data_IF_951435544954
#
_entry.id   IF_951435544954
#
_cell.length_a   1.000
_cell.length_b   1.000
_cell.length_c   1.000
_cell.angle_alpha   90.00
_cell.angle_beta   90.00
_cell.angle_gamma   90.00
#
_symmetry.space_group_name_H-M   'P 1'
#
loop_
_entity.id
_entity.type
_entity.pdbx_description
1 polymer ?
#
# COMPACT_ATOMS: atom_id res chain seq x y z
N UNK A 1 -33.71 1.66 6.41
CA UNK A 1 -33.75 0.60 7.52
C UNK A 1 -31.67 0.92 7.15
N UNK A 2 -31.56 1.66 8.09
CA UNK A 2 -29.16 2.03 8.23
C UNK A 2 -29.41 0.47 9.02
N UNK A 3 -28.39 0.20 8.69
CA UNK A 3 -27.62 -1.23 9.16
C UNK A 3 -26.68 -0.56 10.45
N UNK A 4 -26.76 -0.35 11.60
CA UNK A 4 -25.87 0.58 12.31
C UNK A 4 -24.58 -0.93 12.53
N UNK A 5 -23.64 -0.30 11.79
CA UNK A 5 -22.21 -0.70 11.96
C UNK A 5 -21.79 -0.44 13.42
N UNK A 6 -21.44 -1.79 14.38
CA UNK A 6 -21.44 -2.00 15.71
C UNK A 6 -20.33 -0.76 15.92
N UNK A 7 -20.20 -0.21 17.00
CA UNK A 7 -19.04 0.30 17.45
C UNK A 7 -17.51 -0.53 17.09
N UNK A 8 -17.04 -0.16 16.17
CA UNK A 8 -15.62 -0.50 15.81
C UNK A 8 -14.91 -0.49 17.16
N UNK A 9 -13.84 -1.54 18.03
CA UNK A 9 -13.15 -0.94 18.83
C UNK A 9 -11.73 -0.56 18.32
N UNK A 10 -11.32 0.93 18.04
CA UNK A 10 -10.07 1.17 17.63
C UNK A 10 -8.99 0.51 18.08
N UNK A 11 -9.02 -0.20 19.68
CA UNK A 11 -7.80 -0.90 20.24
C UNK A 11 -7.72 -2.10 19.24
N UNK A 12 -8.69 -2.99 18.99
CA UNK A 12 -8.76 -4.17 18.33
C UNK A 12 -7.92 -4.05 17.08
N UNK A 13 -8.52 -3.09 16.19
CA UNK A 13 -7.81 -2.56 15.17
C UNK A 13 -6.22 -2.63 14.91
N UNK A 14 -5.96 -1.83 16.15
CA UNK A 14 -4.40 -1.19 16.48
C UNK A 14 -3.88 -2.81 16.23
N UNK A 15 -4.37 -3.49 17.24
CA UNK A 15 -3.71 -4.92 17.66
C UNK A 15 -3.68 -5.51 16.68
N UNK A 16 -4.56 -5.38 15.69
CA UNK A 16 -4.79 -6.80 14.25
C UNK A 16 -3.77 -6.50 13.88
N UNK A 17 -3.26 -4.88 13.23
CA UNK A 17 -1.97 -4.23 12.36
C UNK A 17 -1.36 -4.66 12.98
N UNK A 18 -1.26 -4.37 14.14
CA UNK A 18 0.43 -4.73 14.41
C UNK A 18 0.88 -6.22 15.05
N UNK A 19 -0.14 -6.91 15.10
CA UNK A 19 0.03 -8.23 14.64
C UNK A 19 0.86 -8.97 13.38
N UNK A 20 0.06 -8.26 12.38
CA UNK A 20 0.44 -8.50 10.90
C UNK A 20 1.95 -7.89 10.60
N UNK A 21 1.92 -6.63 11.25
CA UNK A 21 3.08 -6.45 11.14
C UNK A 21 5.05 -6.82 11.33
N UNK A 22 4.11 -6.88 12.49
CA UNK A 22 5.31 -7.70 13.79
C UNK A 22 5.43 -9.54 13.00
N UNK A 23 4.42 -9.74 12.42
CA UNK A 23 4.39 -10.92 11.61
C UNK A 23 5.18 -11.03 10.66
N UNK A 24 5.13 -9.83 9.61
CA UNK A 24 6.03 -9.60 8.35
C UNK A 24 7.34 -9.02 8.40
N UNK A 25 7.13 -8.29 9.27
CA UNK A 25 8.66 -7.88 9.47
C UNK A 25 9.49 -8.91 10.00
N UNK A 26 9.23 -10.04 10.85
CA UNK A 26 9.76 -11.28 11.43
C UNK A 26 9.83 -12.09 10.20
N UNK A 27 9.08 -12.42 9.14
CA UNK A 27 9.47 -13.14 8.46
C UNK A 27 10.52 -12.66 7.22
N UNK A 28 10.46 -11.75 7.10
CA UNK A 28 11.10 -10.58 6.02
C UNK A 28 12.78 -10.85 6.69
N UNK A 29 13.21 -10.46 8.05
CA UNK A 29 14.12 -10.58 8.47
C UNK A 29 13.91 -12.13 8.67
N UNK A 30 13.81 -13.16 8.48
CA UNK A 30 14.22 -14.51 8.70
C UNK A 30 14.73 -14.75 7.32
N UNK A 31 13.70 -14.66 6.47
CA UNK A 31 13.98 -14.60 4.97
C UNK A 31 15.46 -13.91 4.58
N UNK A 32 15.86 -12.70 5.05
CA UNK A 32 17.04 -12.26 4.64
C UNK A 32 17.91 -12.58 4.95
N UNK A 33 17.73 -13.14 6.61
CA UNK A 33 19.13 -13.86 7.56
C UNK A 33 19.53 -15.07 6.63
N UNK A 34 18.40 -15.58 6.56
CA UNK A 34 18.71 -16.85 5.69
C UNK A 34 19.48 -16.88 4.27
N UNK A 35 18.97 -15.69 3.69
CA UNK A 35 19.64 -15.98 2.31
C UNK A 35 21.14 -15.11 2.56
N UNK A 36 21.34 -14.63 3.68
CA UNK A 36 22.70 -13.94 3.66
C UNK A 36 23.15 -15.23 4.01
N UNK A 37 23.45 -15.73 4.89
CA UNK A 37 23.38 -17.05 5.51
C UNK A 37 24.49 -18.10 4.41
N UNK A 38 23.36 -18.30 3.32
CA UNK A 38 23.47 -18.93 2.69
C UNK A 38 24.21 -18.63 0.92
N UNK A 39 24.78 -17.20 1.55
CA UNK A 39 25.14 -16.30 0.46
C UNK A 39 24.67 -16.19 -1.32
N UNK A 40 23.66 -16.47 -1.18
CA UNK A 40 22.79 -15.95 -2.28
C UNK A 40 21.82 -14.63 -2.24
N UNK A 41 22.39 -13.53 -1.87
CA UNK A 41 21.56 -12.38 -2.01
C UNK A 41 21.58 -11.96 -3.11
N UNK A 42 20.29 -10.63 -3.52
CA UNK A 42 19.93 -10.67 -4.77
C UNK A 42 19.79 -9.26 -4.80
N UNK A 43 19.39 -8.60 -5.98
CA UNK A 43 18.80 -7.23 -6.42
C UNK A 43 17.44 -7.06 -5.20
N UNK A 44 16.65 -8.16 -4.91
CA UNK A 44 15.60 -8.15 -4.63
C UNK A 44 15.17 -8.14 -3.08
N UNK A 45 16.65 -8.71 -2.44
CA UNK A 45 17.21 -8.51 -1.13
C UNK A 45 17.17 -7.84 -0.74
N UNK A 46 18.10 -6.46 -1.42
CA UNK A 46 18.53 -5.06 -0.89
C UNK A 46 17.32 -4.29 -1.04
N UNK A 47 16.66 -4.37 -2.15
CA UNK A 47 15.11 -3.63 -2.31
C UNK A 47 14.39 -3.77 -0.93
N UNK A 48 14.40 -5.05 -0.57
CA UNK A 48 13.14 -5.41 0.41
C UNK A 48 13.81 -5.23 1.75
N UNK A 49 14.89 -5.04 1.71
CA UNK A 49 15.64 -4.65 3.13
C UNK A 49 15.62 -3.16 3.15
N UNK A 50 16.23 -2.31 2.51
CA UNK A 50 15.46 -0.97 2.59
C UNK A 50 13.83 -0.69 2.64
N UNK A 51 12.66 -1.73 1.57
CA UNK A 51 11.87 -1.64 2.25
C UNK A 51 11.11 -1.71 3.81
N UNK A 52 12.17 -2.46 4.34
CA UNK A 52 11.67 -2.94 6.08
C UNK A 52 12.26 -1.79 6.93
N UNK A 53 13.08 -1.25 5.98
CA UNK A 53 13.77 0.24 7.24
C UNK A 53 12.72 0.85 7.17
N UNK A 54 12.11 1.41 6.02
CA UNK A 54 11.46 2.38 5.69
C UNK A 54 9.80 1.90 6.24
N UNK A 55 9.53 0.72 6.28
CA UNK A 55 8.52 0.25 7.19
C UNK A 55 8.32 0.29 8.60
N UNK A 56 9.53 -0.21 8.76
CA UNK A 56 10.03 -0.42 10.54
C UNK A 56 10.04 1.38 11.23
N UNK A 57 9.98 2.14 10.10
CA UNK A 57 10.01 3.66 10.45
C UNK A 57 8.66 4.20 10.65
N UNK A 58 7.58 4.00 9.52
CA UNK A 58 6.09 4.16 9.25
C UNK A 58 5.53 3.85 10.19
N UNK A 59 5.62 2.62 10.92
CA UNK A 59 4.67 2.09 11.77
C UNK A 59 4.84 2.67 13.09
N UNK A 60 5.81 3.64 13.99
CA UNK A 60 5.58 4.29 15.18
C UNK A 60 4.34 5.79 14.16
N UNK A 61 4.71 6.00 13.26
CA UNK A 61 4.32 7.02 12.86
C UNK A 61 2.51 6.99 12.34
N UNK A 62 2.38 5.74 12.14
CA UNK A 62 0.84 5.22 12.02
C UNK A 62 0.36 5.29 13.17
N UNK A 63 1.00 4.53 14.36
CA UNK A 63 0.66 4.02 15.75
C UNK A 63 0.22 5.63 16.64
N UNK A 64 0.85 6.53 16.12
CA UNK A 64 0.75 7.69 16.90
C UNK A 64 -0.48 8.61 15.80
N UNK A 65 -0.70 8.58 15.14
CA UNK A 65 -1.59 9.35 14.20
C UNK A 65 -3.08 8.55 14.29
N UNK A 66 -3.32 7.15 14.89
CA UNK A 66 -4.66 7.21 15.14
C UNK A 66 -5.47 7.56 16.47
N UNK A 67 -6.50 7.90 16.01
CA UNK A 67 -7.56 8.24 17.05
C UNK A 67 -7.74 8.26 18.47
N UNK A 68 -7.22 9.31 19.49
CA UNK A 68 -7.72 8.95 20.93
C UNK A 68 -9.01 9.40 21.20
N UNK A 69 -9.72 8.52 22.00
CA UNK A 69 -11.20 8.29 21.86
C UNK A 69 -11.35 9.58 23.02
N UNK A 70 -9.66 10.06 23.74
CA UNK A 70 -10.24 10.84 24.87
C UNK A 70 -9.93 12.34 24.56
N UNK A 71 -9.24 12.98 23.40
CA UNK A 71 -9.28 14.06 22.73
C UNK A 71 -9.71 14.97 22.07
N UNK A 72 -10.59 16.21 22.15
CA UNK A 72 -10.40 16.88 21.23
C UNK A 72 -10.30 16.59 20.02
N UNK A 73 -10.60 16.97 18.73
CA UNK A 73 -10.57 16.48 17.41
C UNK A 73 -8.90 17.54 16.85
N UNK A 74 -9.71 19.37 17.90
CA UNK A 74 -9.08 20.04 16.72
C UNK A 74 -7.35 20.05 17.78
N UNK A 75 -7.70 20.02 19.05
CA UNK A 75 -6.08 20.55 19.82
C UNK A 75 -5.13 18.91 18.77
N UNK A 76 -5.75 17.74 19.03
CA UNK A 76 -5.23 16.36 18.13
C UNK A 76 -4.39 16.66 16.92
N UNK A 77 -5.50 17.08 15.59
CA UNK A 77 -4.84 17.79 14.40
C UNK A 77 -4.13 18.92 14.76
N UNK A 78 -3.97 19.75 15.50
CA UNK A 78 -2.98 20.62 15.42
C UNK A 78 -1.50 19.91 16.73
N UNK A 79 -1.77 19.01 17.43
CA UNK A 79 -0.40 18.30 17.63
C UNK A 79 0.42 17.64 16.64
N UNK A 80 -0.62 16.86 16.04
CA UNK A 80 0.16 16.35 14.82
C UNK A 80 0.05 16.29 13.31
N UNK A 81 0.42 18.03 13.94
CA UNK A 81 0.69 18.34 12.24
C UNK A 81 1.96 18.04 11.06
N UNK A 82 3.02 17.83 12.15
CA UNK A 82 4.09 17.22 11.54
C UNK A 82 3.98 15.58 11.41
N UNK A 83 3.42 15.11 12.06
CA UNK A 83 2.73 13.66 11.73
C UNK A 83 2.00 13.19 10.63
N UNK A 84 1.54 14.22 10.50
CA UNK A 84 0.32 14.54 9.24
C UNK A 84 0.67 15.14 7.97
N UNK A 85 2.36 15.50 7.47
CA UNK A 85 2.97 15.84 6.84
C UNK A 85 3.03 14.60 5.84
N UNK A 86 2.96 14.95 3.97
CA UNK A 86 2.38 14.26 3.32
C UNK A 86 4.03 13.55 3.14
N UNK A 87 5.41 13.81 3.93
CA UNK A 87 6.57 13.02 3.49
C UNK A 87 6.58 11.87 4.14
N UNK A 88 5.89 12.35 5.47
CA UNK A 88 6.10 11.09 6.58
C UNK A 88 5.33 10.10 6.39
N UNK A 89 3.87 10.49 5.96
CA UNK A 89 3.01 9.09 5.43
C UNK A 89 2.69 9.25 4.03
N UNK A 90 2.16 9.88 3.48
CA UNK A 90 1.94 9.50 1.58
C UNK A 90 3.28 9.17 0.84
N UNK A 91 4.40 9.79 0.64
CA UNK A 91 5.55 8.54 0.42
C UNK A 91 6.32 8.35 1.16
N UNK A 92 6.01 7.83 2.54
CA UNK A 92 6.58 6.17 3.34
C UNK A 92 5.56 5.38 2.83
N UNK A 93 4.40 5.41 2.80
CA UNK A 93 3.49 4.57 2.41
C UNK A 93 3.56 4.28 1.09
N UNK A 94 3.97 5.23 -0.14
CA UNK A 94 3.73 4.52 -1.63
C UNK A 94 5.30 3.92 -1.71
N UNK A 95 6.33 4.50 -1.17
CA UNK A 95 7.64 4.09 -1.01
C UNK A 95 7.10 2.63 -0.55
N UNK A 96 7.10 2.17 0.26
CA UNK A 96 6.78 0.97 0.68
C UNK A 96 5.75 0.31 -0.29
N UNK A 97 4.75 0.28 -0.48
CA UNK A 97 3.99 -0.12 -1.14
C UNK A 97 4.60 -0.48 -2.76
N UNK A 98 4.86 0.42 -3.38
CA UNK A 98 6.00 0.24 -4.65
C UNK A 98 6.62 -0.69 -4.59
N UNK A 99 7.84 -0.56 -3.49
CA UNK A 99 9.27 -1.30 -2.91
C UNK A 99 8.54 -3.08 -3.18
N UNK A 100 7.69 -3.07 -2.07
CA UNK A 100 7.31 -4.17 -2.59
C UNK A 100 6.60 -5.06 -3.38
N UNK A 101 5.84 -4.61 -4.28
CA UNK A 101 5.39 -4.39 -5.54
C UNK A 101 6.85 -5.18 -6.54
N UNK A 102 8.13 -4.11 -6.70
CA UNK A 102 8.80 -3.88 -7.05
C UNK A 102 9.80 -5.39 -6.38
N UNK A 103 10.28 -5.78 -5.40
CA UNK A 103 10.17 -6.96 -4.96
C UNK A 103 9.60 -8.20 -5.84
N UNK A 104 8.63 -8.45 -5.22
CA UNK A 104 7.47 -9.56 -6.36
C UNK A 104 8.18 -9.74 -7.48
N UNK A 105 8.03 -8.56 -8.49
CA UNK A 105 8.35 -8.70 -9.83
C UNK A 105 9.66 -9.36 -9.78
N UNK A 106 10.57 -8.81 -9.24
CA UNK A 106 12.14 -9.54 -8.80
C UNK A 106 12.34 -11.04 -8.74
N UNK A 107 11.70 -11.03 -7.64
CA UNK A 107 11.03 -13.08 -7.49
C UNK A 107 10.91 -13.54 -8.33
N UNK A 108 9.89 -13.19 -9.71
CA UNK A 108 9.67 -13.68 -10.22
C UNK A 108 10.96 -14.02 -11.98
N UNK A 109 11.59 -12.67 -11.81
CA UNK A 109 12.96 -13.09 -12.34
C UNK A 109 13.88 -14.22 -12.14
N UNK A 110 14.15 -14.15 -11.21
CA UNK A 110 15.04 -15.14 -10.16
C UNK A 110 14.64 -16.30 -10.33
N UNK A 111 13.26 -16.68 -10.69
CA UNK A 111 12.48 -18.10 -10.35
C UNK A 111 12.86 -18.34 -11.68
N UNK A 112 12.35 -17.98 -13.29
CA UNK A 112 13.02 -17.92 -14.44
C UNK A 112 14.03 -18.14 -14.69
N UNK A 113 14.87 -19.55 -15.84
CA UNK A 113 16.36 -19.50 -16.18
C UNK A 113 16.62 -18.68 -17.17
N UNK A 114 17.66 -18.11 -16.95
CA UNK A 114 18.38 -17.58 -18.27
C UNK A 114 18.12 -17.67 -19.83
N UNK A 115 17.41 -17.07 -20.51
CA UNK A 115 16.88 -17.44 -21.50
C UNK A 115 15.32 -17.35 -21.96
N UNK A 116 14.84 -17.96 -21.12
CA UNK A 116 13.24 -17.85 -20.75
C UNK A 116 12.40 -16.47 -21.21
N UNK A 117 11.70 -16.46 -21.96
CA UNK A 117 10.39 -15.18 -22.74
C UNK A 117 10.02 -14.98 -21.18
N UNK A 118 9.63 -15.79 -20.18
CA UNK A 118 9.30 -15.08 -18.89
C UNK A 118 9.70 -14.42 -17.55
N UNK A 119 11.32 -14.30 -17.97
CA UNK A 119 12.51 -13.61 -17.14
C UNK A 119 12.64 -12.46 -18.20
N UNK A 120 12.39 -12.51 -19.67
CA UNK A 120 12.49 -10.79 -19.89
C UNK A 120 10.67 -10.00 -19.43
N UNK A 121 9.97 -10.68 -19.67
CA UNK A 121 8.47 -10.18 -19.41
C UNK A 121 8.38 -9.70 -17.57
N UNK A 122 9.40 -10.51 -16.45
CA UNK A 122 10.03 -10.10 -15.17
C UNK A 122 10.05 -9.36 -15.18
N UNK A 123 11.42 -8.75 -16.01
CA UNK A 123 12.20 -7.37 -16.14
C UNK A 123 11.09 -6.37 -16.61
N UNK A 124 10.29 -6.32 -17.26
CA UNK A 124 9.57 -5.30 -17.96
C UNK A 124 8.04 -5.05 -16.81
N UNK A 125 8.34 -6.24 -16.12
CA UNK A 125 7.33 -5.62 -15.11
C UNK A 125 7.61 -4.93 -13.48
N UNK A 126 9.08 -5.62 -13.68
CA UNK A 126 9.31 -4.24 -12.70
C UNK A 126 9.76 -3.11 -13.00
N UNK A 127 10.28 -2.83 -14.10
CA UNK A 127 10.14 -1.48 -14.74
C UNK A 127 8.53 -1.02 -14.99
N UNK A 128 7.87 -1.58 -14.67
CA UNK A 128 6.09 -1.02 -14.68
C UNK A 128 5.98 -0.71 -12.94
N UNK A 129 6.78 -1.54 -12.09
CA UNK A 129 6.20 -0.70 -10.75
C UNK A 129 6.91 -0.33 -10.65
N UNK A 130 8.59 0.30 -10.76
CA UNK A 130 9.31 1.46 -10.44
C UNK A 130 8.89 2.65 -11.13
N UNK A 131 8.08 2.44 -12.47
CA UNK A 131 7.56 3.55 -12.63
C UNK A 131 6.17 4.16 -12.18
N UNK A 132 5.28 2.77 -11.95
CA UNK A 132 4.28 3.19 -11.24
C UNK A 132 4.69 3.96 -9.71
N UNK A 133 5.19 3.79 -9.30
CA UNK A 133 5.77 4.39 -8.09
C UNK A 133 5.98 5.44 -8.45
N UNK A 134 6.88 6.03 -9.62
CA UNK A 134 7.31 7.52 -9.60
C UNK A 134 6.21 7.78 -10.11
N UNK A 135 5.79 7.66 -10.80
CA UNK A 135 3.88 8.56 -11.39
C UNK A 135 3.31 8.35 -10.38
N UNK A 136 3.09 7.31 -9.27
CA UNK A 136 2.18 7.85 -7.76
C UNK A 136 2.63 8.76 -7.21
N UNK A 137 3.44 8.84 -7.46
CA UNK A 137 4.66 10.17 -6.04
C UNK A 137 4.11 11.59 -7.13
N UNK A 138 4.42 11.80 -8.28
CA UNK A 138 4.20 12.63 -8.99
C UNK A 138 2.41 13.11 -9.33
N UNK A 139 1.84 12.47 -9.04
CA UNK A 139 0.37 12.32 -9.23
C UNK A 139 -0.17 12.99 -8.09
N UNK A 140 0.62 12.57 -6.77
CA UNK A 140 0.11 12.68 -5.61
C UNK A 140 0.27 14.05 -4.51
N UNK A 141 1.85 14.41 -5.45
CA UNK A 141 2.17 16.01 -5.27
C UNK A 141 1.58 17.00 -5.96
N UNK A 142 1.26 16.46 -7.62
CA UNK A 142 1.03 17.70 -8.34
C UNK A 142 -0.72 17.96 -8.43
N UNK A 143 -1.15 16.96 -8.06
CA UNK A 143 -3.17 17.20 -7.86
C UNK A 143 -3.11 18.41 -7.11
N UNK A 144 -2.97 18.60 -6.04
CA UNK A 144 -3.39 19.40 -4.75
C UNK A 144 -2.11 20.78 -4.52
N UNK A 145 -3.21 21.74 -4.48
CA UNK A 145 -1.81 22.94 -4.30
C UNK A 145 -1.73 23.04 -3.13
N UNK A 146 0.02 23.07 -2.37
CA UNK A 146 0.80 23.44 -1.04
C UNK A 146 -0.07 24.44 -0.64
N UNK A 147 -0.31 24.50 0.74
CA UNK A 147 -0.21 25.34 1.34
C UNK A 147 0.90 25.83 2.38
N UNK A 148 1.71 24.81 2.36
CA UNK A 148 3.25 24.96 3.08
C UNK A 148 4.26 23.97 2.68
N UNK A 149 5.18 24.58 2.71
CA UNK A 149 6.35 23.57 2.05
C UNK A 149 6.19 21.74 2.76
N UNK A 150 6.02 21.86 3.58
CA UNK A 150 5.48 20.37 5.04
C UNK A 150 4.72 20.02 4.59
N UNK A 151 3.77 20.26 3.28
CA UNK A 151 2.53 19.66 2.46
C UNK A 151 1.61 18.87 3.24
N UNK A 152 1.54 19.67 4.89
CA UNK A 152 0.09 19.18 5.39
C UNK A 152 -0.95 18.48 4.96
N UNK A 153 -1.45 17.57 4.78
CA UNK A 153 -2.42 16.76 4.03
C UNK A 153 -3.73 17.90 4.47
N UNK A 154 -4.03 17.92 5.77
CA UNK A 154 -5.32 18.57 6.18
C UNK A 154 -5.33 20.16 5.70
N UNK A 155 -4.40 20.89 5.25
CA UNK A 155 -4.02 22.17 4.71
C UNK A 155 -4.13 22.21 3.20
N UNK A 156 -4.16 21.17 2.86
CA UNK A 156 -4.40 21.20 0.74
C UNK A 156 -5.57 21.92 0.40
N UNK A 157 -5.42 22.47 -0.63
CA UNK A 157 -6.37 23.24 -1.56
C UNK A 157 -6.37 22.89 -2.56
N UNK A 158 -7.54 23.40 -3.33
CA UNK A 158 -7.84 23.42 -4.71
C UNK A 158 -6.81 21.75 -5.16
N UNK A 159 -7.56 21.24 -4.84
CA UNK A 159 -7.38 19.63 -5.66
C UNK A 159 -8.07 19.21 -6.86
N UNK A 160 -7.35 19.17 -7.89
CA UNK A 160 -7.87 18.83 -9.33
C UNK A 160 -9.23 17.88 -9.30
N UNK A 161 -9.78 18.21 -9.46
CA UNK A 161 -11.57 16.99 -9.31
C UNK A 161 -11.64 16.61 -11.51
N UNK A 162 -11.99 15.39 -11.22
CA UNK A 162 -12.56 15.00 -11.93
C UNK A 162 -14.15 15.15 -12.69
N UNK A 163 -14.99 14.78 -13.64
CA UNK A 163 -16.58 14.63 -14.20
C UNK A 163 -16.96 13.51 -12.44
N UNK A 164 -18.09 14.41 -12.30
CA UNK A 164 -18.42 14.27 -10.87
C UNK A 164 -18.00 14.58 -9.09
N UNK A 165 -16.83 15.09 -9.34
CA UNK A 165 -16.20 15.83 -8.28
C UNK A 165 -15.51 15.14 -7.60
N UNK A 166 -15.15 13.91 -7.89
CA UNK A 166 -14.23 13.01 -7.07
C UNK A 166 -12.79 13.64 -7.37
N UNK A 167 -11.67 13.40 -6.45
CA UNK A 167 -10.95 13.74 -6.44
C UNK A 167 -9.48 13.25 -7.66
N UNK A 168 -8.92 13.53 -8.63
CA UNK A 168 -8.47 12.92 -9.97
C UNK A 168 -7.35 12.00 -8.96
N UNK A 169 -6.27 12.70 -8.00
CA UNK A 169 -5.22 11.67 -7.72
C UNK A 169 -6.12 10.55 -6.62
N UNK A 170 -6.85 10.08 -5.81
CA UNK A 170 -7.42 8.69 -5.48
C UNK A 170 -7.88 8.08 -6.76
N UNK A 171 -8.19 8.36 -7.85
CA UNK A 171 -8.75 7.59 -9.01
C UNK A 171 -7.46 7.27 -9.62
N UNK A 172 -6.71 7.71 -10.16
CA UNK A 172 -5.52 7.55 -10.72
C UNK A 172 -4.66 6.28 -9.33
N UNK A 173 -4.69 6.58 -8.36
CA UNK A 173 -3.27 5.61 -7.33
C UNK A 173 -4.51 4.33 -7.91
N UNK A 174 -5.53 4.92 -7.43
CA UNK A 174 -6.62 2.77 -7.11
C UNK A 174 -6.37 2.28 -8.52
N UNK A 175 -6.06 2.96 -9.98
CA UNK A 175 -6.30 2.23 -11.26
C UNK A 175 -4.93 1.92 -11.47
N UNK A 176 -4.16 2.62 -10.98
CA UNK A 176 -2.64 1.54 -10.64
C UNK A 176 -2.65 0.95 -9.73
N UNK A 177 -3.07 0.98 -8.80
CA UNK A 177 -2.91 -0.27 -7.60
C UNK A 177 -3.42 -1.34 -8.38
N UNK A 178 -4.56 -1.04 -8.97
CA UNK A 178 -5.77 -2.67 -9.33
C UNK A 178 -4.36 -3.24 -10.60
N UNK A 179 -4.09 -2.45 -11.71
CA UNK A 179 -3.32 -2.40 -12.50
C UNK A 179 -2.03 -3.47 -12.08
N UNK A 180 -1.48 -2.70 -11.39
CA UNK A 180 0.25 -3.08 -10.60
C UNK A 180 -0.43 -4.85 -9.96
N UNK A 181 -1.73 -4.75 -9.12
CA UNK A 181 -1.84 -5.66 -8.41
C UNK A 181 -2.33 -7.07 -9.16
N UNK A 182 -3.19 -6.69 -10.92
CA UNK A 182 -3.62 -7.44 -11.84
C UNK A 182 -2.38 -8.77 -12.13
N UNK A 183 -1.80 -7.66 -12.45
CA UNK A 183 -0.15 -7.71 -13.68
C UNK A 183 0.73 -9.04 -12.74
N UNK A 184 0.89 -8.33 -11.40
CA UNK A 184 1.48 -9.21 -10.36
C UNK A 184 0.77 -10.51 -10.66
N UNK A 185 -0.49 -11.06 -10.09
CA UNK A 185 -1.74 -12.19 -10.03
C UNK A 185 -1.44 -12.74 -11.37
N UNK A 186 -2.04 -11.89 -12.25
CA UNK A 186 -1.94 -12.83 -14.15
C UNK A 186 -0.46 -13.12 -14.29
N UNK A 187 0.68 -12.45 -14.14
CA UNK A 187 1.73 -13.04 -14.67
C UNK A 187 1.94 -14.38 -14.24
N UNK A 188 2.39 -14.70 -13.35
CA UNK A 188 2.60 -16.27 -12.58
C UNK A 188 1.39 -17.34 -12.89
N UNK A 189 0.63 -16.52 -12.96
CA UNK A 189 -0.28 -17.69 -13.20
C UNK A 189 -0.82 -18.35 -14.98
N UNK A 190 0.18 -17.06 -15.19
CA UNK A 190 -0.44 -17.31 -17.26
C UNK A 190 0.72 -18.11 -17.58
N UNK A 191 2.08 -17.83 -17.38
CA UNK A 191 3.45 -18.59 -17.01
C UNK A 191 3.24 -20.12 -16.25
N UNK A 192 2.74 -20.55 -15.43
CA UNK A 192 2.56 -21.70 -14.75
C UNK A 192 1.35 -22.44 -14.85
N UNK A 193 0.55 -22.12 -15.43
CA UNK A 193 -0.38 -22.51 -16.19
C UNK A 193 0.04 -23.94 -17.92
N UNK A 194 1.20 -22.68 -18.29
CA UNK A 194 2.02 -23.25 -19.43
C UNK A 194 2.99 -24.62 -19.12
N UNK A 195 3.32 -24.71 -17.33
CA UNK A 195 4.53 -25.16 -17.29
C UNK A 195 4.19 -26.38 -16.60
N UNK A 196 4.49 -28.08 -16.09
CA UNK A 196 4.31 -28.81 -15.45
C UNK A 196 5.22 -28.24 -14.47
N UNK A 197 5.00 -27.67 -13.19
CA UNK A 197 6.06 -27.54 -12.33
C UNK A 197 6.16 -28.12 -11.03
N UNK A 198 7.05 -28.73 -10.46
CA UNK A 198 7.03 -29.44 -8.72
C UNK A 198 5.89 -28.45 -8.03
N UNK A 199 5.06 -29.16 -7.16
CA UNK A 199 4.19 -28.69 -6.52
C UNK A 199 4.90 -27.68 -5.27
N UNK A 200 5.92 -27.55 -4.95
CA UNK A 200 6.46 -27.04 -3.81
C UNK A 200 7.21 -25.36 -4.60
N UNK A 201 7.58 -25.26 -6.04
CA UNK A 201 7.32 -23.81 -6.65
C UNK A 201 6.42 -23.35 -7.08
N UNK A 202 5.24 -24.03 -7.26
CA UNK A 202 3.97 -23.05 -7.36
C UNK A 202 3.12 -23.01 -6.18
N UNK A 203 3.39 -23.66 -4.85
CA UNK A 203 3.32 -23.17 -3.33
C UNK A 203 3.77 -21.71 -3.31
N UNK A 204 4.73 -21.50 -3.55
CA UNK A 204 5.92 -20.49 -3.19
C UNK A 204 5.19 -19.51 -4.29
N UNK A 205 4.93 -19.76 -5.40
CA UNK A 205 4.59 -18.35 -6.14
C UNK A 205 3.07 -17.91 -6.45
N UNK A 206 1.81 -19.14 -6.03
CA UNK A 206 0.39 -19.06 -4.94
C UNK A 206 0.56 -18.12 -3.92
N UNK A 207 1.34 -18.07 -2.82
CA UNK A 207 1.60 -17.62 -1.72
C UNK A 207 2.11 -16.47 -1.89
N UNK A 208 2.79 -15.58 -2.92
CA UNK A 208 3.62 -14.20 -3.51
C UNK A 208 1.76 -14.04 -4.01
N UNK A 209 1.01 -14.24 -5.02
CA UNK A 209 -0.21 -14.38 -5.45
C UNK A 209 -1.03 -13.77 -4.54
N UNK A 210 -1.13 -14.03 -3.78
CA UNK A 210 -1.82 -13.99 -2.23
C UNK A 210 -2.08 -12.63 -1.52
N UNK A 211 -0.74 -12.18 -1.28
CA UNK A 211 -0.34 -10.71 -0.77
C UNK A 211 -1.61 -9.80 -2.21
N UNK A 212 -0.79 -9.40 -3.12
CA UNK A 212 -1.89 -8.88 -4.74
C UNK A 212 -3.02 -9.19 -4.44
N UNK A 213 -3.66 -10.04 -4.04
CA UNK A 213 -4.91 -10.59 -3.71
C UNK A 213 -5.82 -10.13 -2.53
N UNK A 214 -5.31 -9.92 -1.51
CA UNK A 214 -5.66 -9.12 -0.43
C UNK A 214 -5.68 -7.81 -0.60
N UNK A 215 -4.48 -6.77 -1.07
CA UNK A 215 -4.06 -5.88 -1.51
C UNK A 215 -5.46 -4.62 -2.39
N UNK A 216 -5.65 -6.10 -3.77
CA UNK A 216 -6.90 -5.84 -4.65
C UNK A 216 -8.44 -5.53 -3.91
N UNK A 217 -7.96 -6.86 -3.17
CA UNK A 217 -9.49 -6.89 -2.75
C UNK A 217 -9.59 -5.75 -1.49
N UNK A 218 -8.95 -5.26 -0.76
CA UNK A 218 -9.13 -4.15 -0.08
C UNK A 218 -9.05 -2.59 -0.99
N UNK A 219 -8.53 -3.22 -2.08
CA UNK A 219 -8.51 -1.71 -2.54
C UNK A 219 -10.16 -1.69 -3.21
N UNK A 220 -10.73 -2.52 -3.49
CA UNK A 220 -12.45 -2.78 -4.30
C UNK A 220 -13.30 -2.56 -3.10
N UNK A 221 -12.59 -3.49 -2.10
CA UNK A 221 -13.99 -3.32 -0.60
C UNK A 221 -13.78 -1.36 -0.42
N UNK A 222 -12.71 -0.94 -0.46
CA UNK A 222 -12.88 0.42 -0.59
C UNK A 222 -13.58 1.22 -1.44
N UNK A 223 -13.60 1.65 -2.41
CA UNK A 223 -14.68 1.86 -3.82
C UNK A 223 -15.49 1.64 -3.20
N UNK A 224 -16.04 0.32 -3.05
CA UNK A 224 -17.50 -0.03 -2.87
C UNK A 224 -18.00 0.96 -1.68
N UNK A 225 -17.21 0.90 -0.81
CA UNK A 225 -17.60 1.43 0.72
C UNK A 225 -17.20 3.30 0.44
N UNK A 226 -16.41 3.96 -0.23
CA UNK A 226 -16.26 4.67 -0.95
C UNK A 226 -17.35 5.55 -1.71
N UNK A 227 -18.18 5.01 -2.73
CA UNK A 227 -19.11 4.95 -3.71
C UNK A 227 -20.91 5.05 -3.19
N UNK A 228 -20.95 3.99 -1.97
CA UNK A 228 -21.86 4.05 -1.77
C UNK A 228 -21.76 5.28 -0.43
N UNK A 229 -23.16 5.78 -0.96
CA UNK A 229 -24.00 7.64 -0.36
C UNK A 229 -23.58 7.21 1.68
N UNK A 230 -23.82 5.98 1.89
CA UNK A 230 -23.53 5.44 3.00
C UNK A 230 -22.56 6.10 3.92
N UNK A 231 -21.39 6.58 2.77
CA UNK A 231 -19.98 7.49 3.90
C UNK A 231 -19.84 8.89 3.80
N UNK A 232 -20.96 9.48 3.40
CA UNK A 232 -21.71 10.77 4.18
C UNK A 232 -22.58 10.63 5.20
N UNK A 233 -22.65 9.26 5.39
CA UNK A 233 -23.56 8.81 7.13
C UNK A 233 -22.50 8.67 7.75
N UNK A 234 -21.02 8.54 7.55
CA UNK A 234 -20.33 7.84 8.30
C UNK A 234 -19.62 8.92 9.35
N UNK A 235 -19.65 9.84 9.15
CA UNK A 235 -19.94 11.51 9.58
C UNK A 235 -18.12 10.83 11.10
N UNK A 236 -18.25 9.83 11.83
CA UNK A 236 -16.96 9.73 13.06
C UNK A 236 -16.07 9.08 12.25
N UNK A 237 -16.41 7.50 11.21
CA UNK A 237 -15.93 6.73 11.00
C UNK A 237 -15.38 6.64 9.90
N UNK A 238 -15.69 7.71 9.22
CA UNK A 238 -15.20 8.28 7.55
C UNK A 238 -13.25 8.63 7.91
N UNK A 239 -13.06 9.03 9.14
CA UNK A 239 -11.53 9.17 9.49
C UNK A 239 -10.86 7.65 9.43
N UNK A 240 -11.80 6.20 9.98
CA UNK A 240 -10.86 5.29 10.15
C UNK A 240 -10.55 4.81 8.62
N UNK A 241 -11.95 5.20 7.77
CA UNK A 241 -11.45 4.38 6.48
C UNK A 241 -10.11 5.00 5.32
N UNK A 242 -10.18 6.54 6.22
CA UNK A 242 -9.15 7.26 5.39
C UNK A 242 -7.63 6.86 5.86
N UNK A 243 -7.50 6.81 7.31
CA UNK A 243 -6.38 6.54 7.86
C UNK A 243 -6.19 5.14 7.81
N UNK A 244 -7.06 4.25 7.49
CA UNK A 244 -6.50 2.69 6.93
C UNK A 244 -5.72 3.09 5.66
N UNK A 245 -6.21 3.60 4.62
CA UNK A 245 -5.47 4.06 3.50
C UNK A 245 -4.83 4.65 3.02
N UNK A 246 -4.17 5.80 3.71
CA UNK A 246 -3.16 6.80 3.38
C UNK A 246 -4.20 8.08 2.84
N UNK A 247 -5.41 7.42 2.74
CA UNK A 247 -5.97 8.55 1.64
C UNK A 247 -6.67 9.70 2.87
N UNK A 248 -6.01 10.93 2.59
CA UNK A 248 -6.03 12.24 3.03
C UNK A 248 -7.09 12.96 1.99
N UNK A 249 -8.10 12.60 2.26
CA UNK A 249 -9.52 14.01 2.57
C UNK A 249 -10.97 13.56 2.35
N UNK A 250 -11.22 13.77 3.16
CA UNK A 250 -13.07 14.06 3.20
C UNK A 250 -13.28 14.75 4.30
N UNK A 251 -13.90 16.45 3.24
CA UNK A 251 -14.11 17.68 4.26
C UNK A 251 -15.44 16.92 4.59
N UNK A 252 -15.55 16.99 5.99
CA UNK A 252 -16.71 17.48 6.71
C UNK A 252 -17.56 18.26 6.31
#
# INVERSE_FOLDING_TARGET
MSKFLPNQSYLGWKIAVTVFHVIAASTTIYRLVHRFRIRRLWWDDYVLFAALIVDTAFWPIYWARSPQPAVPSAEFIKKQRVLNSYWLTMFLYILILWSCRAVMALSLVRIFPPGHKGRRWSYYLVGIMVFGGIASLIITTVTCKPASALMVASEMKNCARGVNGIVVKNTLFFVADCISDLLLIITPLVFFWRIKLPTQERCLVLVFSLGSVLTLTAAVAYVIIANTKTVASLKKNASLVNLGLAATEVRL
#
